data_IF_827187166192
#
_entry.id   IF_827187166192
#
_cell.length_a   1.000
_cell.length_b   1.000
_cell.length_c   1.000
_cell.angle_alpha   90.00
_cell.angle_beta   90.00
_cell.angle_gamma   90.00
#
_symmetry.space_group_name_H-M   'P 1'
#
loop_
_entity.id
_entity.type
_entity.pdbx_description
1 polymer ?
#
# COMPACT_ATOMS: atom_id res chain seq x y z
N UNK A 1 25.72 1.01 -20.91
CA UNK A 1 24.45 0.73 -20.29
C UNK A 1 23.28 1.26 -21.61
N UNK A 2 22.66 0.25 -22.62
CA UNK A 2 21.92 0.71 -23.29
C UNK A 2 20.66 1.54 -22.78
N UNK A 3 19.94 2.41 -23.62
CA UNK A 3 18.58 2.90 -22.98
C UNK A 3 17.24 2.01 -22.55
N UNK A 4 17.47 0.71 -23.10
CA UNK A 4 16.65 -0.71 -22.93
C UNK A 4 16.91 -1.28 -21.27
N UNK A 5 17.75 -1.32 -20.90
CA UNK A 5 18.62 -1.49 -19.68
C UNK A 5 18.21 -0.82 -18.96
N UNK A 6 18.26 0.04 -18.65
CA UNK A 6 17.92 1.01 -17.41
C UNK A 6 16.52 1.29 -17.57
N UNK A 7 15.73 0.99 -18.16
CA UNK A 7 13.98 0.50 -18.36
C UNK A 7 13.54 -0.92 -17.80
N UNK A 8 14.14 -2.04 -17.64
CA UNK A 8 14.22 -3.38 -17.83
C UNK A 8 14.11 -3.35 -15.85
N UNK A 9 15.44 -3.06 -15.88
CA UNK A 9 16.17 -3.19 -14.28
C UNK A 9 14.79 -2.63 -13.16
N UNK A 10 14.19 -1.46 -13.68
CA UNK A 10 12.80 -1.30 -12.32
C UNK A 10 11.71 -2.23 -12.21
N UNK A 11 11.36 -2.70 -13.71
CA UNK A 11 10.39 -3.13 -13.94
C UNK A 11 10.82 -4.79 -13.48
N UNK A 12 11.85 -5.40 -13.50
CA UNK A 12 12.20 -6.83 -12.63
C UNK A 12 12.22 -6.80 -11.47
N UNK A 13 12.83 -5.59 -10.63
CA UNK A 13 12.35 -5.16 -9.56
C UNK A 13 10.61 -5.30 -8.91
N UNK A 14 10.31 -4.49 -9.95
CA UNK A 14 8.49 -4.53 -8.91
C UNK A 14 8.03 -5.96 -9.37
N UNK A 15 8.42 -6.80 -9.71
CA UNK A 15 7.72 -8.30 -10.20
C UNK A 15 8.94 -8.76 -8.76
N UNK A 16 9.47 -9.00 -8.68
CA UNK A 16 10.49 -9.20 -7.06
C UNK A 16 9.81 -9.44 -6.29
N UNK A 17 9.53 -7.66 -6.19
CA UNK A 17 8.90 -7.32 -4.82
C UNK A 17 7.36 -8.06 -5.04
N UNK A 18 6.82 -7.58 -5.48
CA UNK A 18 5.40 -8.30 -6.02
C UNK A 18 5.24 -10.03 -5.63
N UNK A 19 6.10 -10.69 -5.74
CA UNK A 19 6.49 -12.13 -5.49
C UNK A 19 6.86 -12.01 -4.33
N UNK A 20 7.53 -11.57 -3.61
CA UNK A 20 7.31 -11.81 -2.01
C UNK A 20 6.48 -10.80 -1.43
N UNK A 21 5.87 -10.58 -1.76
CA UNK A 21 4.41 -10.01 -1.39
C UNK A 21 3.42 -10.72 -0.91
N UNK A 22 3.49 -11.26 -2.39
CA UNK A 22 2.39 -12.77 -2.36
C UNK A 22 2.63 -13.87 -2.09
N UNK A 23 4.14 -14.28 -1.45
CA UNK A 23 4.58 -15.29 -0.85
C UNK A 23 3.94 -14.69 0.51
N UNK A 24 4.33 -13.41 1.29
CA UNK A 24 3.93 -13.15 2.54
C UNK A 24 2.46 -13.31 2.76
N UNK A 25 1.75 -12.59 1.41
CA UNK A 25 -0.19 -13.10 1.76
C UNK A 25 -0.34 -14.28 2.15
N UNK A 26 0.26 -15.37 1.07
CA UNK A 26 0.03 -16.66 1.15
C UNK A 26 0.55 -17.59 2.77
N UNK A 27 1.35 -16.97 2.89
CA UNK A 27 1.68 -17.95 4.37
C UNK A 27 0.99 -16.80 5.55
N UNK A 28 0.53 -15.85 5.53
CA UNK A 28 -0.57 -15.04 6.70
C UNK A 28 -1.71 -15.88 6.19
N UNK A 29 -2.12 -16.00 5.15
CA UNK A 29 -3.77 -16.29 5.13
C UNK A 29 -3.82 -17.87 5.32
N UNK A 30 -2.50 -18.70 5.18
CA UNK A 30 -2.66 -20.27 5.00
C UNK A 30 -2.42 -20.55 6.54
N UNK A 31 -1.26 -19.93 7.40
CA UNK A 31 -1.22 -20.12 8.34
C UNK A 31 -1.77 -19.96 9.63
N UNK A 32 -2.58 -18.90 9.73
CA UNK A 32 -2.85 -17.50 10.67
C UNK A 32 -4.98 -17.71 10.32
N UNK A 33 -5.13 -17.23 9.04
CA UNK A 33 -6.25 -16.81 8.73
C UNK A 33 -7.26 -17.98 8.64
N UNK A 34 -6.86 -19.30 7.29
CA UNK A 34 -7.88 -20.20 7.10
C UNK A 34 -7.68 -21.52 7.89
N UNK A 35 -6.72 -21.66 9.12
CA UNK A 35 -6.86 -22.98 9.75
C UNK A 35 -8.40 -22.16 10.79
N UNK A 36 -8.01 -20.83 11.54
CA UNK A 36 -9.06 -20.50 12.40
C UNK A 36 -10.38 -19.52 11.88
N UNK A 37 -10.78 -20.36 10.54
CA UNK A 37 -11.64 -20.44 9.79
C UNK A 37 -12.33 -18.36 9.43
N UNK A 38 -11.25 -17.83 9.42
CA UNK A 38 -10.97 -16.50 9.99
C UNK A 38 -12.03 -16.12 8.37
N UNK A 39 -12.65 -15.50 8.45
CA UNK A 39 -13.50 -14.41 7.13
C UNK A 39 -12.44 -13.26 6.65
N UNK A 40 -12.08 -13.29 5.96
CA UNK A 40 -11.56 -11.67 5.13
C UNK A 40 -12.46 -11.47 4.41
N UNK A 41 -12.05 -9.96 3.70
CA UNK A 41 -13.06 -9.48 2.71
C UNK A 41 -12.51 -9.70 1.07
N UNK A 42 -12.50 -9.63 0.58
CA UNK A 42 -12.10 -9.74 -1.04
C UNK A 42 -12.43 -10.59 -1.21
N UNK A 43 -12.06 -10.96 -3.08
CA UNK A 43 -12.09 -11.58 -3.41
C UNK A 43 -11.75 -13.31 -2.73
N UNK A 44 -10.41 -13.43 -2.13
CA UNK A 44 -10.26 -14.09 -1.52
C UNK A 44 -11.03 -14.94 0.00
N UNK A 45 -11.88 -13.81 0.38
CA UNK A 45 -12.95 -14.13 1.24
C UNK A 45 -14.06 -14.63 0.67
N UNK A 46 -14.03 -14.56 -0.59
CA UNK A 46 -15.23 -14.77 -1.08
C UNK A 46 -15.07 -16.56 -1.36
N UNK A 47 -13.79 -16.95 -1.59
CA UNK A 47 -13.27 -18.05 -1.95
C UNK A 47 -13.22 -19.12 -0.87
N UNK A 48 -13.18 -18.51 0.17
CA UNK A 48 -13.00 -18.96 1.65
C UNK A 48 -14.88 -19.37 1.89
N UNK A 49 -15.58 -18.41 1.54
CA UNK A 49 -16.81 -18.88 2.52
C UNK A 49 -17.38 -20.21 0.87
N UNK A 50 -17.25 -19.77 -0.02
CA UNK A 50 -17.00 -21.20 -1.10
C UNK A 50 -16.62 -22.51 -1.03
N UNK A 51 -15.55 -22.56 -0.26
CA UNK A 51 -14.31 -23.56 -0.02
C UNK A 51 -15.23 -24.21 1.51
N UNK A 52 -15.71 -23.14 2.51
CA UNK A 52 -16.34 -23.64 3.47
C UNK A 52 -18.09 -24.49 3.46
N UNK A 53 -18.39 -23.74 1.98
CA UNK A 53 -19.61 -24.29 2.14
C UNK A 53 -20.01 -25.22 1.21
N UNK A 54 -18.91 -25.74 0.48
CA UNK A 54 -18.89 -26.65 -0.88
C UNK A 54 -17.70 -27.68 -0.88
N UNK A 55 -16.97 -26.88 0.04
CA UNK A 55 -15.27 -27.79 -0.78
C UNK A 55 -14.79 -27.65 -1.48
N UNK A 56 -15.36 -26.69 -2.33
CA UNK A 56 -14.77 -26.43 -3.91
C UNK A 56 -13.38 -25.79 -3.56
N UNK A 57 -12.04 -26.36 -4.41
CA UNK A 57 -10.75 -25.19 -4.05
C UNK A 57 -10.75 -23.64 -4.17
N UNK A 58 -10.55 -23.29 -3.32
CA UNK A 58 -10.23 -21.55 -3.28
C UNK A 58 -9.56 -20.69 -4.55
N UNK A 59 -8.51 -21.40 -5.14
CA UNK A 59 -7.84 -20.98 -6.30
C UNK A 59 -8.65 -21.37 -7.45
N UNK A 60 -9.73 -21.81 -8.18
CA UNK A 60 -10.30 -21.80 -8.70
C UNK A 60 -11.72 -20.87 -8.48
N UNK A 61 -12.04 -20.53 -8.02
CA UNK A 61 -13.10 -19.95 -7.25
C UNK A 61 -12.80 -17.99 -7.95
N UNK A 62 -11.31 -17.96 -6.84
CA UNK A 62 -10.51 -17.04 -6.68
C UNK A 62 -10.57 -16.84 -8.38
N UNK A 63 -9.62 -17.55 -9.10
CA UNK A 63 -9.32 -17.73 -10.42
C UNK A 63 -10.62 -16.86 -11.28
N UNK A 64 -11.81 -17.16 -10.96
CA UNK A 64 -12.94 -16.84 -11.75
C UNK A 64 -13.55 -15.86 -11.58
N UNK A 65 -13.70 -15.76 -10.67
CA UNK A 65 -13.98 -14.37 -10.10
C UNK A 65 -12.70 -13.35 -10.67
N UNK A 66 -11.71 -13.33 -10.20
CA UNK A 66 -10.96 -12.40 -10.74
C UNK A 66 -10.44 -11.91 -12.66
N UNK A 67 -10.86 -13.21 -13.14
CA UNK A 67 -11.05 -12.67 -14.65
C UNK A 67 -12.37 -11.99 -15.09
N UNK A 68 -13.64 -12.40 -14.52
CA UNK A 68 -14.83 -11.23 -14.85
C UNK A 68 -14.40 -10.01 -14.59
N UNK A 69 -13.44 -9.47 -13.07
CA UNK A 69 -12.98 -8.72 -12.46
C UNK A 69 -12.19 -8.14 -13.52
N UNK A 70 -11.06 -8.60 -13.73
CA UNK A 70 -9.90 -8.05 -15.13
C UNK A 70 -10.72 -7.49 -16.41
N UNK A 71 -11.95 -8.35 -16.84
CA UNK A 71 -12.35 -7.94 -18.16
C UNK A 71 -13.37 -6.84 -18.08
N UNK A 72 -13.83 -6.45 -16.43
CA UNK A 72 -14.36 -4.98 -16.25
C UNK A 72 -13.36 -4.35 -16.32
N UNK A 73 -12.31 -4.37 -15.70
CA UNK A 73 -11.70 -3.06 -15.30
C UNK A 73 -10.54 -2.70 -16.40
N UNK A 74 -10.57 -3.38 -17.46
CA UNK A 74 -9.52 -3.57 -18.67
C UNK A 74 -9.55 -2.21 -19.38
N UNK A 75 -10.76 -1.80 -19.59
CA UNK A 75 -10.84 -0.30 -20.25
C UNK A 75 -10.38 1.22 -19.10
N UNK A 76 -10.25 0.79 -17.79
CA UNK A 76 -9.93 1.51 -16.52
C UNK A 76 -8.62 2.06 -15.83
N UNK A 77 -7.86 0.48 -16.14
CA UNK A 77 -6.97 0.62 -15.13
C UNK A 77 -5.78 0.35 -16.38
N UNK A 78 -4.57 1.22 -16.88
CA UNK A 78 -4.06 1.04 -17.80
C UNK A 78 -3.13 -0.16 -18.20
N UNK A 79 -2.82 -0.45 -18.98
CA UNK A 79 -2.10 -1.51 -19.41
C UNK A 79 -0.98 -2.51 -18.61
N UNK A 80 -0.21 -1.61 -18.05
CA UNK A 80 1.39 -2.05 -16.75
C UNK A 80 0.21 -2.20 -15.81
N UNK A 81 -0.43 -1.82 -15.50
CA UNK A 81 -1.10 -2.13 -13.89
C UNK A 81 -1.81 -3.45 -14.15
N UNK A 82 -2.73 -3.64 -15.24
CA UNK A 82 -2.81 -4.69 -15.63
C UNK A 82 -2.08 -6.18 -16.09
N UNK A 83 -0.76 -5.36 -16.81
CA UNK A 83 0.12 -6.87 -16.87
C UNK A 83 0.66 -7.50 -15.26
N UNK A 84 0.85 -6.94 -14.79
CA UNK A 84 1.50 -6.83 -13.39
C UNK A 84 0.37 -7.63 -12.34
N UNK A 85 -1.23 -7.02 -12.30
CA UNK A 85 -2.26 -7.31 -11.82
C UNK A 85 -2.79 -9.05 -12.22
N UNK A 86 -2.64 -9.77 -13.37
CA UNK A 86 -2.88 -10.93 -14.44
C UNK A 86 -1.52 -11.51 -13.72
N UNK A 87 -0.13 -11.25 -13.42
CA UNK A 87 1.03 -11.89 -13.18
C UNK A 87 0.20 -12.18 -11.63
N UNK A 88 0.12 -11.10 -10.79
CA UNK A 88 -0.02 -11.15 -9.00
C UNK A 88 -1.25 -12.25 -9.40
N UNK A 89 -2.35 -12.27 -9.68
CA UNK A 89 -3.51 -13.06 -9.62
C UNK A 89 -3.12 -14.74 -9.94
N UNK A 90 -1.91 -14.94 -10.85
CA UNK A 90 -1.50 -16.11 -11.17
C UNK A 90 -0.74 -16.75 -10.09
N UNK A 91 0.28 -16.06 -9.67
CA UNK A 91 0.79 -16.50 -8.41
C UNK A 91 0.45 -16.81 -7.47
N UNK A 92 -0.23 -15.93 -6.71
CA UNK A 92 -1.46 -16.04 -5.59
C UNK A 92 -1.77 -17.13 -5.85
N UNK A 93 -3.06 -17.28 -6.73
CA UNK A 93 -3.53 -19.05 -7.06
C UNK A 93 -2.80 -20.29 -7.16
N UNK A 94 -1.50 -19.85 -8.11
CA UNK A 94 -0.13 -20.86 -7.65
C UNK A 94 0.05 -20.74 -6.36
N UNK A 95 0.60 -19.72 -5.85
CA UNK A 95 1.14 -20.10 -3.89
C UNK A 95 0.62 -20.18 -3.31
N UNK A 96 -1.35 -20.09 -2.76
CA UNK A 96 -2.41 -20.88 -2.45
C UNK A 96 -2.52 -22.50 -2.95
N UNK A 97 -2.69 -22.79 -3.61
CA UNK A 97 -2.68 -24.32 -4.04
C UNK A 97 -1.63 -24.80 -3.80
N UNK A 98 -0.03 -24.77 -3.90
CA UNK A 98 0.78 -24.98 -2.98
C UNK A 98 0.83 -25.04 -1.49
N UNK A 99 0.40 -24.09 -0.76
CA UNK A 99 0.67 -24.06 0.53
C UNK A 99 -0.84 -24.96 1.15
N UNK A 100 -1.70 -24.56 0.28
CA UNK A 100 -2.86 -25.43 0.87
C UNK A 100 -2.29 -26.98 1.10
N UNK A 101 -1.75 -27.35 -0.09
CA UNK A 101 -1.57 -28.66 -0.46
C UNK A 101 -0.21 -28.97 0.83
N UNK A 102 0.16 -28.12 1.43
CA UNK A 102 2.05 -28.06 2.08
C UNK A 102 1.39 -28.27 3.37
N UNK A 103 0.56 -27.29 3.75
CA UNK A 103 -0.18 -27.05 5.24
C UNK A 103 -1.26 -28.37 5.68
N UNK A 104 -2.11 -28.82 4.38
CA UNK A 104 -2.95 -29.89 4.81
C UNK A 104 -2.50 -31.27 5.38
N UNK A 105 -3.01 -31.42 7.16
CA UNK A 105 -2.98 -32.56 7.68
C UNK A 105 -3.48 -33.81 6.89
N UNK A 106 -2.76 -34.81 7.16
CA UNK A 106 -4.02 -36.52 6.88
C UNK A 106 -5.27 -36.12 7.01
N UNK A 107 -5.82 -35.63 8.15
CA UNK A 107 -6.98 -35.44 8.92
C UNK A 107 -7.74 -34.68 7.95
N UNK A 108 -7.74 -33.63 6.94
CA UNK A 108 -7.86 -32.78 6.23
C UNK A 108 -8.10 -31.53 6.73
N UNK A 109 -7.54 -31.46 7.70
CA UNK A 109 -7.46 -30.43 8.58
C UNK A 109 -6.13 -29.15 8.40
N UNK A 110 -6.13 -27.95 8.98
CA UNK A 110 -5.19 -27.53 8.65
C UNK A 110 -4.62 -27.14 10.42
N UNK A 111 -3.12 -26.78 10.74
CA UNK A 111 -2.50 -27.10 11.83
C UNK A 111 -2.84 -25.44 12.45
N UNK A 112 -3.41 -25.40 13.76
CA UNK A 112 -3.37 -24.38 14.67
C UNK A 112 -2.38 -24.47 15.13
N UNK A 113 -1.09 -23.14 14.34
CA UNK A 113 -0.05 -22.60 14.85
C UNK A 113 0.04 -22.06 16.07
N UNK A 114 -0.84 -21.49 16.71
CA UNK A 114 -0.77 -20.86 18.33
C UNK A 114 -1.85 -21.32 18.67
N UNK A 115 -2.05 -22.69 18.25
CA UNK A 115 -2.72 -23.92 19.08
C UNK A 115 -4.51 -22.95 19.01
N UNK A 116 -5.53 -23.93 20.25
CA UNK A 116 -6.70 -24.28 19.85
C UNK A 116 -6.97 -22.54 21.12
N UNK A 117 -8.07 -22.52 20.15
CA UNK A 117 -8.76 -21.00 21.37
C UNK A 117 -7.91 -19.34 20.72
N UNK A 118 -6.60 -19.77 20.38
CA UNK A 118 -6.11 -18.14 19.92
C UNK A 118 -6.97 -17.99 18.85
N UNK A 119 -8.38 -17.91 18.66
CA UNK A 119 -8.24 -17.13 17.20
C UNK A 119 -8.52 -15.51 16.99
N UNK A 120 -8.56 -14.64 17.98
CA UNK A 120 -8.19 -13.38 18.02
C UNK A 120 -6.47 -12.80 18.00
N UNK A 121 -5.85 -14.18 18.29
CA UNK A 121 -4.04 -13.54 18.31
C UNK A 121 -4.41 -13.74 16.69
N UNK A 122 -4.56 -14.88 16.34
CA UNK A 122 -4.11 -15.67 14.72
C UNK A 122 -4.99 -14.41 13.74
N UNK A 123 -6.05 -13.79 14.08
CA UNK A 123 -6.72 -12.87 13.26
C UNK A 123 -5.83 -11.43 13.32
N UNK A 124 -5.22 -11.10 14.25
CA UNK A 124 -4.32 -10.08 14.41
C UNK A 124 -2.98 -9.82 13.65
N UNK A 125 -2.45 -11.42 13.98
CA UNK A 125 -1.16 -11.58 13.13
C UNK A 125 -1.11 -11.84 11.65
N UNK A 126 -2.39 -12.57 11.59
CA UNK A 126 -3.27 -12.53 9.76
C UNK A 126 -3.32 -11.34 9.00
N UNK A 127 -3.70 -10.65 10.15
CA UNK A 127 -4.40 -9.20 9.04
C UNK A 127 -3.43 -8.01 8.84
N UNK A 128 -2.62 -8.60 9.98
CA UNK A 128 -1.22 -7.30 9.99
C UNK A 128 -0.57 -7.50 8.50
N UNK A 129 -0.43 -9.16 8.48
CA UNK A 129 0.70 -9.52 7.72
C UNK A 129 0.01 -9.07 6.59
N UNK A 130 -1.14 -9.76 5.81
CA UNK A 130 -1.89 -9.38 5.03
C UNK A 130 -1.47 -8.30 4.52
N UNK A 131 -2.49 -7.51 5.43
CA UNK A 131 -2.64 -5.96 4.94
C UNK A 131 -1.12 -5.01 4.01
N UNK A 132 0.04 -5.31 5.33
CA UNK A 132 1.10 -5.52 5.16
C UNK A 132 2.01 -5.97 3.23
N UNK A 133 1.41 -6.74 3.13
CA UNK A 133 1.44 -7.64 1.93
C UNK A 133 0.50 -7.05 0.86
N UNK A 134 -0.78 -6.77 0.63
CA UNK A 134 -1.54 -5.66 0.02
C UNK A 134 -0.45 -4.40 -0.20
N UNK A 135 -0.70 -3.71 0.49
CA UNK A 135 0.37 -2.48 0.42
C UNK A 135 1.78 -2.71 -0.01
N UNK A 136 2.94 -3.56 -0.27
CA UNK A 136 3.63 -3.80 -1.25
C UNK A 136 3.28 -4.09 -2.54
N UNK A 137 2.28 -4.53 -2.44
CA UNK A 137 2.23 -5.26 -4.23
C UNK A 137 1.24 -3.97 -4.59
N UNK A 138 0.52 -3.03 -4.49
CA UNK A 138 -0.17 -1.79 -4.93
C UNK A 138 1.47 -0.98 -4.56
N UNK A 139 2.29 -0.33 -4.01
CA UNK A 139 2.95 0.18 -4.01
C UNK A 139 4.38 -0.02 -5.32
N UNK A 140 4.09 -0.99 -5.86
CA UNK A 140 4.43 -1.55 -6.79
C UNK A 140 3.57 -1.56 -8.34
N UNK A 141 2.68 -1.21 -8.35
CA UNK A 141 1.69 -0.88 -9.01
C UNK A 141 0.98 -2.03 -9.93
N UNK A 142 0.99 -3.14 -8.92
CA UNK A 142 0.01 -4.35 -8.94
C UNK A 142 -1.19 -3.98 -8.08
N UNK A 143 -2.22 -5.50 -8.33
CA UNK A 143 -3.45 -5.72 -7.26
C UNK A 143 -2.97 -7.20 -6.81
N UNK A 144 -3.74 -7.67 -5.83
CA UNK A 144 -3.50 -9.10 -5.68
C UNK A 144 -5.23 -9.70 -6.87
N UNK A 145 -5.70 -8.66 -7.42
CA UNK A 145 -7.04 -9.21 -7.58
C UNK A 145 -8.02 -8.43 -6.77
N UNK A 146 -9.31 -8.93 -7.06
CA UNK A 146 -10.80 -9.05 -6.77
C UNK A 146 -11.18 -8.29 -6.05
N UNK A 147 -11.41 -7.49 -5.44
CA UNK A 147 -11.89 -5.99 -4.47
C UNK A 147 -10.84 -5.11 -4.72
N UNK A 148 -9.82 -5.31 -4.39
CA UNK A 148 -8.88 -4.55 -5.29
C UNK A 148 -8.70 -3.85 -6.47
N UNK A 149 -9.18 -4.56 -7.24
CA UNK A 149 -9.23 -4.26 -8.84
C UNK A 149 -10.26 -3.11 -8.90
N UNK A 150 -11.48 -3.32 -7.78
CA UNK A 150 -12.66 -2.04 -7.92
C UNK A 150 -12.17 -0.96 -7.09
N UNK A 151 -11.40 -1.40 -5.54
CA UNK A 151 -10.59 0.06 -5.30
C UNK A 151 -9.78 0.94 -5.97
N UNK A 152 -9.19 -0.14 -6.80
CA UNK A 152 -8.05 0.90 -7.94
C UNK A 152 -8.97 1.26 -8.86
N UNK A 153 -9.63 1.07 -9.31
CA UNK A 153 -10.41 2.08 -10.41
C UNK A 153 -11.37 3.32 -10.30
N UNK A 154 -11.94 2.91 -8.60
CA UNK A 154 -12.81 3.97 -7.50
C UNK A 154 -10.99 5.43 -7.43
N UNK A 155 -10.34 4.23 -6.80
CA UNK A 155 -9.00 5.26 -6.58
C UNK A 155 -8.65 6.15 -7.57
N UNK A 156 -8.73 5.55 -9.32
CA UNK A 156 -8.29 6.61 -10.13
C UNK A 156 -8.80 7.79 -10.61
N UNK A 157 -10.39 7.47 -10.13
CA UNK A 157 -11.19 8.82 -10.81
C UNK A 157 -11.96 9.88 -9.51
N UNK A 158 -11.61 9.35 -7.95
CA UNK A 158 -12.02 9.81 -6.77
C UNK A 158 -10.40 9.81 -6.17
N UNK A 159 -10.10 11.14 -5.10
CA UNK A 159 -8.99 10.91 -3.79
C UNK A 159 -9.55 10.48 -2.53
N UNK A 160 -10.07 9.10 -2.96
CA UNK A 160 -10.56 8.13 -1.81
C UNK A 160 -9.35 7.37 -1.59
N UNK A 161 -9.01 6.86 -0.41
CA UNK A 161 -8.01 6.10 0.30
C UNK A 161 -8.57 4.65 -0.54
N UNK A 162 -7.55 3.36 -0.83
CA UNK A 162 -7.90 2.23 -1.48
C UNK A 162 -8.48 1.26 -0.14
N UNK A 163 -8.03 1.74 1.08
CA UNK A 163 -8.49 0.79 2.27
C UNK A 163 -10.31 1.47 2.53
N UNK A 164 -10.37 2.66 2.55
CA UNK A 164 -11.82 3.36 2.48
C UNK A 164 -12.74 2.42 1.54
N UNK A 165 -12.68 1.90 0.55
CA UNK A 165 -13.62 1.52 -0.90
C UNK A 165 -13.53 0.07 -0.24
N UNK A 166 -12.32 -0.39 -0.27
CA UNK A 166 -12.46 -2.07 0.18
C UNK A 166 -13.03 -2.21 1.47
N UNK A 167 -13.09 -1.14 1.94
CA UNK A 167 -14.50 -1.45 4.05
C UNK A 167 -15.64 -1.42 3.37
N UNK A 168 -16.07 -0.42 2.19
CA UNK A 168 -17.45 -0.62 1.57
C UNK A 168 -17.83 -1.81 0.78
N UNK A 169 -16.98 -2.51 0.03
CA UNK A 169 -17.39 -3.44 -0.79
C UNK A 169 -16.98 -4.59 0.40
N UNK A 170 -16.15 -4.76 1.26
CA UNK A 170 -15.85 -6.12 2.11
C UNK A 170 -16.64 -6.19 3.28
N UNK A 171 -17.68 -5.24 3.83
CA UNK A 171 -18.59 -5.34 4.24
C UNK A 171 -19.57 -6.27 3.95
N UNK A 172 -20.24 -5.99 2.48
CA UNK A 172 -21.21 -6.84 1.97
C UNK A 172 -20.80 -7.97 1.78
N UNK A 173 -19.58 -8.58 1.56
CA UNK A 173 -19.00 -9.64 1.60
C UNK A 173 -18.90 -10.77 2.68
N UNK A 174 -18.61 -10.08 3.78
CA UNK A 174 -18.27 -10.10 5.47
C UNK A 174 -20.09 -11.00 5.88
N UNK A 175 -21.09 -9.65 5.42
CA UNK A 175 -22.54 -9.78 6.17
C UNK A 175 -22.95 -11.08 5.03
N UNK A 176 -22.28 -11.37 3.90
CA UNK A 176 -22.74 -12.82 3.41
C UNK A 176 -22.30 -13.94 3.96
N UNK A 177 -21.52 -13.99 5.07
CA UNK A 177 -21.05 -15.39 5.64
C UNK A 177 -22.22 -15.65 6.56
N UNK A 178 -22.78 -15.01 7.31
CA UNK A 178 -24.45 -15.43 8.02
C UNK A 178 -24.57 -16.53 7.92
N UNK A 179 -25.47 -16.66 6.62
CA UNK A 179 -26.22 -17.76 6.23
C UNK A 179 -25.44 -18.98 5.62
N UNK A 180 -24.39 -18.99 5.74
CA UNK A 180 -22.91 -19.99 6.00
C UNK A 180 -23.01 -20.40 6.49
N UNK A 181 -22.59 -19.75 7.91
CA UNK A 181 -21.61 -20.10 8.91
C UNK A 181 -22.85 -20.17 10.48
N UNK A 182 -24.00 -19.74 10.31
CA UNK A 182 -25.01 -19.42 11.22
C UNK A 182 -24.31 -18.82 12.57
N UNK A 183 -23.46 -18.06 12.69
CA UNK A 183 -22.47 -17.70 13.48
C UNK A 183 -22.01 -16.03 13.62
N UNK A 184 -23.06 -15.55 14.05
CA UNK A 184 -22.05 -13.78 14.41
C UNK A 184 -21.45 -13.41 15.14
N UNK A 185 -20.57 -14.88 15.74
CA UNK A 185 -18.91 -14.04 16.17
C UNK A 185 -18.07 -14.26 14.64
N UNK A 186 -18.04 -14.91 14.03
CA UNK A 186 -17.50 -15.07 12.68
C UNK A 186 -17.80 -13.77 11.77
N UNK A 187 -18.69 -13.14 11.94
CA UNK A 187 -19.09 -12.20 11.58
C UNK A 187 -18.13 -11.15 11.93
N UNK A 188 -18.46 -11.07 13.55
CA UNK A 188 -17.49 -9.99 14.25
C UNK A 188 -16.03 -10.15 14.06
N UNK A 189 -15.65 -11.34 13.98
CA UNK A 189 -14.15 -11.45 13.60
C UNK A 189 -13.52 -11.01 12.34
N UNK A 190 -14.67 -11.18 11.50
CA UNK A 190 -14.73 -10.53 9.75
C UNK A 190 -14.55 -9.58 9.71
N UNK A 191 -15.13 -8.84 10.19
CA UNK A 191 -15.74 -6.82 10.29
C UNK A 191 -14.02 -6.81 10.98
N UNK A 192 -13.80 -6.95 12.38
CA UNK A 192 -12.17 -6.73 12.79
C UNK A 192 -11.32 -7.16 12.19
N UNK A 193 -10.97 -7.99 11.21
CA UNK A 193 -9.96 -8.43 10.74
C UNK A 193 -9.91 -7.84 9.29
N UNK A 194 -11.02 -7.50 8.94
CA UNK A 194 -11.07 -5.82 7.61
C UNK A 194 -10.80 -4.53 8.00
N UNK A 195 -11.41 -4.51 9.11
CA UNK A 195 -10.81 -3.11 9.59
C UNK A 195 -9.09 -3.18 9.88
N UNK A 196 -8.78 -4.02 10.61
CA UNK A 196 -7.20 -3.86 10.87
C UNK A 196 -6.69 -3.88 9.41
N UNK A 197 -6.69 -5.04 8.46
CA UNK A 197 -6.28 -4.98 6.97
C UNK A 197 -6.39 -3.55 6.50
N UNK A 198 -7.00 -3.23 6.51
CA UNK A 198 -7.52 -2.19 5.66
C UNK A 198 -6.64 -0.85 6.03
N UNK A 199 -6.45 -0.50 7.88
CA UNK A 199 -6.07 0.42 8.40
C UNK A 199 -4.44 0.42 8.30
N UNK A 200 -4.11 -1.03 8.29
CA UNK A 200 -2.77 -1.58 8.19
C UNK A 200 -2.50 -1.06 6.49
N UNK A 201 -2.79 -1.68 5.64
CA UNK A 201 -3.25 -0.96 4.16
C UNK A 201 -2.65 0.23 3.98
N UNK A 202 -3.39 1.21 4.59
CA UNK A 202 -3.44 2.63 4.38
C UNK A 202 -2.27 3.06 4.78
N UNK A 203 -1.75 2.83 6.39
CA UNK A 203 -0.58 2.86 6.69
C UNK A 203 0.42 2.95 6.36
N UNK A 204 0.53 1.76 5.56
CA UNK A 204 1.69 1.42 4.71
C UNK A 204 2.08 2.29 3.75
N UNK A 205 1.00 2.97 3.04
CA UNK A 205 0.63 3.17 1.96
C UNK A 205 1.23 4.90 1.79
N UNK A 206 0.45 5.20 2.84
CA UNK A 206 0.39 6.70 3.39
C UNK A 206 2.03 7.01 3.66
N UNK A 207 2.70 5.83 4.81
CA UNK A 207 4.14 6.52 5.09
C UNK A 207 5.24 6.48 4.05
N UNK A 208 4.67 6.22 2.87
CA UNK A 208 5.47 6.11 1.76
C UNK A 208 5.19 7.11 0.97
N UNK A 209 4.32 8.06 1.02
CA UNK A 209 3.94 9.31 0.03
C UNK A 209 4.00 10.72 1.49
N UNK A 210 4.32 10.56 2.44
CA UNK A 210 4.28 11.58 3.48
C UNK A 210 5.36 12.42 3.14
N UNK A 211 5.43 13.69 2.81
CA UNK A 211 6.00 14.90 2.51
C UNK A 211 6.45 15.57 3.61
N UNK A 212 7.34 16.49 4.03
CA UNK A 212 7.64 17.31 5.11
C UNK A 212 8.31 18.45 4.46
N UNK A 213 7.75 19.56 5.35
CA UNK A 213 8.30 20.83 5.52
C UNK A 213 9.18 21.12 6.39
N UNK A 214 10.41 22.06 5.70
CA UNK A 214 11.58 22.49 6.74
C UNK A 214 11.36 23.80 7.04
N UNK A 215 11.33 24.37 8.04
CA UNK A 215 11.29 25.95 8.30
C UNK A 215 13.47 25.63 8.58
N UNK A 216 14.02 25.99 8.03
CA UNK A 216 15.59 26.24 8.68
C UNK A 216 15.94 27.47 8.60
N UNK A 217 16.26 28.00 10.32
CA UNK A 217 16.56 29.01 10.30
C UNK A 217 18.35 29.08 11.18
N UNK A 218 19.11 29.81 10.13
CA UNK A 218 20.66 29.97 9.91
C UNK A 218 21.04 31.04 9.97
N UNK A 219 22.22 31.18 10.21
CA UNK A 219 22.97 32.48 9.53
C UNK A 219 23.77 32.06 8.59
N UNK A 220 23.98 30.56 8.74
CA UNK A 220 24.82 30.05 7.44
C UNK A 220 23.78 29.46 6.75
N UNK A 221 23.07 30.11 6.53
CA UNK A 221 21.41 30.07 5.44
C UNK A 221 22.21 29.64 3.70
N UNK A 222 23.34 30.55 3.62
CA UNK A 222 23.98 30.37 1.67
C UNK A 222 24.41 28.93 1.85
N UNK A 223 25.20 28.56 2.47
CA UNK A 223 26.02 27.59 2.65
C UNK A 223 25.19 26.03 2.60
N UNK A 224 23.72 26.20 3.49
CA UNK A 224 22.93 25.35 3.52
C UNK A 224 21.96 25.24 2.43
N UNK A 225 21.84 26.07 1.95
CA UNK A 225 21.07 26.21 0.37
C UNK A 225 21.50 25.60 -0.25
N UNK A 226 22.92 25.79 -0.59
CA UNK A 226 23.54 25.43 -1.85
C UNK A 226 24.21 24.25 -1.81
N UNK A 227 24.34 23.59 0.02
CA UNK A 227 24.48 21.78 0.05
C UNK A 227 23.41 21.25 -0.36
N UNK A 228 22.04 21.71 0.01
CA UNK A 228 20.69 21.12 -0.37
C UNK A 228 20.54 21.06 -1.71
N UNK A 229 20.58 22.15 -2.70
CA UNK A 229 20.42 22.20 -3.44
C UNK A 229 21.95 21.35 -5.00
N UNK A 230 22.57 21.16 -4.10
CA UNK A 230 23.48 20.35 -5.17
C UNK A 230 23.78 18.92 -4.62
N UNK A 231 23.04 18.42 -3.38
CA UNK A 231 23.15 17.00 -3.11
C UNK A 231 21.74 17.10 -3.03
N UNK A 232 20.70 17.53 -3.24
CA UNK A 232 19.27 16.80 -3.72
C UNK A 232 19.05 17.68 -4.58
N UNK A 233 17.43 17.11 -5.13
CA UNK A 233 17.20 17.05 -6.12
C UNK A 233 15.96 17.94 -6.39
N UNK A 234 15.85 18.96 -4.81
CA UNK A 234 14.98 19.23 -4.52
C UNK A 234 15.03 21.00 -4.57
N UNK A 235 13.98 21.52 -4.96
CA UNK A 235 13.95 23.00 -5.03
C UNK A 235 13.69 23.46 -3.24
N UNK A 236 14.66 24.72 -3.29
CA UNK A 236 14.32 25.17 -2.21
C UNK A 236 14.09 26.81 -2.47
N UNK A 237 12.79 27.46 -2.04
CA UNK A 237 12.70 28.72 -1.47
C UNK A 237 12.98 29.55 -0.54
N UNK A 238 13.58 30.65 -0.24
CA UNK A 238 14.02 31.68 0.32
C UNK A 238 12.96 32.51 1.10
N UNK A 239 12.44 32.64 2.43
CA UNK A 239 11.64 33.61 2.78
C UNK A 239 12.14 34.69 3.39
N UNK A 240 11.91 36.14 3.50
CA UNK A 240 12.54 37.18 3.91
C UNK A 240 11.53 37.30 5.18
N UNK A 241 12.37 37.22 6.28
CA UNK A 241 11.42 37.49 8.26
C UNK A 241 12.64 38.34 8.63
N UNK A 242 12.35 39.06 9.52
CA UNK A 242 12.62 39.87 10.55
C UNK A 242 12.10 39.13 12.03
N UNK A 243 13.83 39.01 12.72
CA UNK A 243 13.78 39.06 14.55
C UNK A 243 13.49 39.98 15.09
N UNK A 244 11.86 39.36 15.82
CA UNK A 244 11.42 40.48 16.23
C UNK A 244 12.04 41.20 17.50
N UNK A 245 13.12 40.58 18.50
CA UNK A 245 13.54 40.49 19.65
C UNK A 245 14.61 41.79 18.91
N UNK A 246 15.67 41.43 18.34
CA UNK A 246 17.19 41.50 17.33
C UNK A 246 16.99 42.76 16.65
N UNK A 247 15.51 42.85 15.56
CA UNK A 247 14.83 43.48 14.32
C UNK A 247 16.04 43.40 12.93
N UNK A 248 17.07 42.53 13.53
CA UNK A 248 17.61 41.71 12.34
C UNK A 248 17.33 41.08 10.91
N UNK A 249 17.45 41.71 9.85
CA UNK A 249 16.97 40.87 8.97
C UNK A 249 16.89 38.83 8.90
N UNK A 250 16.59 38.03 8.34
CA UNK A 250 17.04 36.88 8.29
C UNK A 250 16.35 36.53 7.53
N UNK A 251 17.09 34.91 6.33
CA UNK A 251 16.59 34.56 5.56
C UNK A 251 16.43 32.99 6.23
N UNK A 252 14.97 32.45 5.69
CA UNK A 252 14.68 31.47 6.31
C UNK A 252 14.17 30.26 5.20
N UNK A 253 15.00 29.33 4.84
CA UNK A 253 14.92 28.11 3.77
C UNK A 253 13.80 27.35 4.55
N UNK A 254 12.80 27.59 3.29
CA UNK A 254 11.56 26.37 3.04
C UNK A 254 11.47 25.55 2.31
N UNK A 255 11.62 24.11 2.49
CA UNK A 255 12.32 23.34 1.99
C UNK A 255 10.96 21.80 2.31
N UNK A 256 10.80 21.37 0.86
CA UNK A 256 9.68 20.59 1.09
C UNK A 256 10.56 19.29 -0.21
N UNK A 257 10.38 17.85 1.01
CA UNK A 257 11.14 17.06 0.44
C UNK A 257 10.55 15.87 1.07
N UNK A 258 10.61 14.41 0.41
CA UNK A 258 10.25 13.15 0.83
C UNK A 258 10.59 12.71 2.56
N UNK A 259 9.79 12.38 3.28
CA UNK A 259 10.22 11.92 5.10
C UNK A 259 11.15 10.72 4.92
N UNK A 260 11.23 10.18 4.17
CA UNK A 260 12.40 9.05 3.75
C UNK A 260 13.76 10.00 3.75
N UNK A 261 14.04 11.21 3.09
CA UNK A 261 15.28 12.26 2.90
C UNK A 261 15.54 12.97 4.58
N UNK A 262 14.28 13.20 5.64
CA UNK A 262 14.53 13.95 6.71
C UNK A 262 15.70 13.47 7.17
N UNK A 263 16.52 12.79 7.39
CA UNK A 263 17.63 11.97 8.23
C UNK A 263 18.97 12.53 7.34
N UNK A 264 19.28 12.58 6.09
CA UNK A 264 19.82 12.92 5.31
C UNK A 264 19.52 14.70 5.42
N UNK A 265 18.77 15.57 5.57
CA UNK A 265 18.68 16.66 5.63
C UNK A 265 19.69 17.57 6.50
N UNK A 266 18.63 17.00 7.86
CA UNK A 266 19.23 16.95 9.24
C UNK A 266 20.90 16.68 9.26
N UNK A 267 21.39 15.89 8.90
CA UNK A 267 22.69 15.81 8.64
C UNK A 267 23.47 17.20 8.21
N UNK A 268 22.96 17.11 7.01
CA UNK A 268 23.24 17.96 6.10
C UNK A 268 23.49 19.82 6.74
N UNK A 269 22.38 19.74 7.26
CA UNK A 269 22.03 21.05 8.28
C UNK A 269 23.04 21.27 9.51
N UNK A 270 23.11 20.06 9.94
CA UNK A 270 23.94 19.97 11.63
C UNK A 270 25.31 20.21 11.12
N UNK A 271 26.10 19.34 9.99
CA UNK A 271 27.51 19.78 9.26
C UNK A 271 27.52 20.84 9.58
N UNK A 272 27.16 21.78 8.89
CA UNK A 272 27.06 23.02 8.15
C UNK A 272 26.63 24.04 9.29
N UNK A 273 26.27 24.20 10.25
CA UNK A 273 25.76 24.68 11.42
C UNK A 273 25.39 24.09 12.57
N UNK A 274 25.99 23.52 13.24
CA UNK A 274 25.61 22.63 14.67
C UNK A 274 24.11 23.29 15.44
N UNK A 275 24.59 25.09 15.35
CA UNK A 275 23.22 25.86 16.01
C UNK A 275 21.80 26.17 15.00
N UNK A 276 21.62 25.64 14.15
CA UNK A 276 20.84 25.81 13.08
C UNK A 276 19.53 25.40 13.63
N UNK A 277 18.20 26.21 13.85
CA UNK A 277 16.89 25.84 14.50
C UNK A 277 16.42 25.32 13.36
N UNK A 278 15.54 24.50 13.45
CA UNK A 278 14.87 23.37 12.22
C UNK A 278 13.73 22.74 12.74
N UNK A 279 12.48 23.78 12.23
CA UNK A 279 11.24 23.06 12.51
C UNK A 279 11.16 22.61 11.54
N UNK A 280 10.19 20.79 11.68
CA UNK A 280 9.76 20.29 10.58
C UNK A 280 8.07 19.69 10.60
N UNK A 281 7.30 19.85 9.66
CA UNK A 281 5.92 19.64 9.98
C UNK A 281 5.83 18.60 8.85
N UNK A 282 4.43 17.80 9.26
CA UNK A 282 4.06 16.83 8.00
C UNK A 282 3.26 17.68 7.56
N UNK A 283 3.42 17.61 5.66
CA UNK A 283 2.41 17.97 5.01
C UNK A 283 1.27 16.80 4.40
N UNK A 284 0.06 16.97 4.79
CA UNK A 284 -0.62 15.94 3.90
C UNK A 284 -0.80 15.70 2.58
N UNK A 285 -0.33 17.00 1.31
CA UNK A 285 -0.20 16.26 0.56
C UNK A 285 0.55 17.74 -0.40
N UNK A 286 1.25 16.78 -1.07
CA UNK A 286 2.46 18.28 -2.11
C UNK A 286 2.45 17.54 -3.56
N UNK A 287 1.48 18.80 -4.35
CA UNK A 287 1.52 18.17 -5.57
C UNK A 287 1.85 19.57 -6.33
N UNK A 288 2.88 18.53 -7.68
CA UNK A 288 3.60 19.23 -8.69
C UNK A 288 5.08 18.89 -9.18
N UNK A 289 5.45 19.15 -9.53
CA UNK A 289 7.16 18.79 -9.90
C UNK A 289 7.90 17.90 -9.02
N UNK A 290 7.66 17.09 -9.36
CA UNK A 290 8.77 16.22 -8.32
C UNK A 290 7.72 15.43 -7.10
N UNK A 291 6.53 15.58 -6.86
CA UNK A 291 5.69 15.09 -6.16
C UNK A 291 4.45 14.63 -7.10
N UNK A 292 3.21 14.43 -6.34
CA UNK A 292 2.19 13.68 -6.76
C UNK A 292 1.56 14.83 -7.57
N UNK A 293 0.89 14.05 -8.54
CA UNK A 293 -0.03 14.96 -9.71
C UNK A 293 -1.26 15.46 -9.27
N UNK A 294 -1.51 16.29 -9.77
CA UNK A 294 -2.69 17.25 -9.33
C UNK A 294 -4.32 16.17 -9.96
N UNK A 295 -5.00 15.39 -9.79
CA UNK A 295 -5.92 14.83 -10.08
C UNK A 295 -7.13 15.68 -10.05
N UNK A 296 -7.18 16.31 -11.47
CA UNK A 296 -8.66 17.28 -11.90
C UNK A 296 -9.45 16.68 -12.85
N UNK A 297 -10.43 16.32 -12.39
CA UNK A 297 -11.82 16.17 -13.55
C UNK A 297 -11.86 17.49 -14.13
N UNK A 298 -11.80 16.73 -15.94
CA UNK A 298 -12.19 17.85 -16.92
C UNK A 298 -10.65 18.34 -17.17
N UNK A 299 -9.91 18.54 -16.81
CA UNK A 299 -8.60 19.02 -17.47
C UNK A 299 -8.15 17.76 -18.40
N UNK A 300 -8.07 17.74 -20.17
CA UNK A 300 -7.20 16.80 -20.53
C UNK A 300 -5.76 17.04 -20.69
N UNK A 301 -5.10 16.48 -19.96
CA UNK A 301 -3.34 16.64 -20.02
C UNK A 301 -3.37 16.83 -21.65
N UNK A 302 -2.76 17.74 -21.80
CA UNK A 302 -2.11 18.04 -23.29
C UNK A 302 -0.48 17.85 -23.48
N UNK A 303 -0.29 16.32 -22.70
CA UNK A 303 1.43 16.21 -22.53
C UNK A 303 1.52 15.31 -23.44
N UNK A 304 0.23 14.49 -24.40
CA UNK A 304 0.44 13.54 -25.39
C UNK A 304 0.79 13.97 -27.03
N UNK A 305 1.16 15.49 -27.62
CA UNK A 305 1.25 16.00 -28.53
C UNK A 305 3.04 16.21 -28.43
N UNK A 306 4.18 15.81 -28.52
CA UNK A 306 4.68 16.29 -28.22
C UNK A 306 6.44 15.19 -28.56
#
# INVERSE_FOLDING_TARGET
MTISQKKLMPEAKDYLVITLGLLLYTFAWTVFLLPYEIVTGGVTGISAIVYYATGFPIEYTYLVINIALLIMALKILGLRFMIKTIYAIVVLAAFLAIAQKLFIQPDGTFPLVLGPGEDFMSLIIGTMLTGCSLAIVFLNNGSTGGTDIVAACVNKYHNISLGTVLILVDVLIISSCIPVFNDWRKLVFGLIAMAIECSVLDYVMNTRRESVQFLIFSNKWQEIANAIGTQTEHGLTLLDGHGWYTGKERKVICLLAKKRESTFIFRLIKTIDPNAFVSQSSVIGVYGEGFDEIKVKGIKNNKDEG
#
